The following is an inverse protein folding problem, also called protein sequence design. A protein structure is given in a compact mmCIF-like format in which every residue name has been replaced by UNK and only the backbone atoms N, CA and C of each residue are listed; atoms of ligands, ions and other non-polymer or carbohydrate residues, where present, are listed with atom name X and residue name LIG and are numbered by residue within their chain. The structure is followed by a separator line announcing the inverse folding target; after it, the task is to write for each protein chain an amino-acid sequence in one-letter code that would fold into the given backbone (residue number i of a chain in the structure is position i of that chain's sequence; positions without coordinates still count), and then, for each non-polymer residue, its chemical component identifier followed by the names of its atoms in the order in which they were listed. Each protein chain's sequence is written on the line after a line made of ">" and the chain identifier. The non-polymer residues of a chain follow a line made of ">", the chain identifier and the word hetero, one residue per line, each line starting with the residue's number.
data_IF_580887836274
#
_entry.id   IF_580887836274
#
_cell.length_a   1.000
_cell.length_b   1.000
_cell.length_c   1.000
_cell.angle_alpha   90.00
_cell.angle_beta   90.00
_cell.angle_gamma   90.00
#
_symmetry.space_group_name_H-M   'P 1'
#
loop_
_entity.id
_entity.type
_entity.pdbx_description
1 polymer ?
#
# COMPACT_ATOMS: atom_id res chain seq x y z
N UNK A 1 -26.30 53.72 37.68
CA UNK A 1 -25.27 53.73 36.87
C UNK A 1 -24.43 52.91 37.22
N UNK A 2 -23.65 52.85 38.28
CA UNK A 2 -22.40 51.63 38.66
C UNK A 2 -22.68 49.97 38.50
N UNK A 3 -23.86 49.92 38.89
CA UNK A 3 -24.71 48.42 38.40
C UNK A 3 -24.87 48.07 37.11
N UNK A 4 -24.99 48.66 36.14
CA UNK A 4 -25.67 48.99 34.89
C UNK A 4 -23.61 48.83 34.42
N UNK A 5 -23.47 49.58 34.38
CA UNK A 5 -21.90 49.34 33.96
C UNK A 5 -21.33 48.31 34.38
N UNK A 6 -21.38 47.57 35.92
CA UNK A 6 -20.93 46.32 36.26
C UNK A 6 -21.52 44.90 35.52
N UNK A 7 -22.95 45.06 35.26
CA UNK A 7 -23.77 43.96 34.35
C UNK A 7 -23.01 43.94 32.96
N UNK A 8 -22.43 44.91 32.64
CA UNK A 8 -22.39 44.86 30.60
C UNK A 8 -21.05 44.95 30.86
N UNK A 9 -19.93 44.85 31.76
CA UNK A 9 -18.86 44.44 31.95
C UNK A 9 -19.09 43.04 31.96
N UNK A 10 -19.76 42.54 32.44
CA UNK A 10 -19.43 40.90 32.93
C UNK A 10 -20.30 40.62 31.52
N UNK A 11 -21.39 40.88 30.71
CA UNK A 11 -21.56 40.47 29.34
C UNK A 11 -20.19 40.32 28.61
N UNK A 12 -19.43 41.56 28.40
CA UNK A 12 -18.72 41.51 27.47
C UNK A 12 -17.38 40.28 27.69
N UNK A 13 -17.01 39.97 29.30
CA UNK A 13 -16.45 38.90 29.36
C UNK A 13 -17.04 37.46 29.48
N UNK A 14 -18.59 37.22 29.59
CA UNK A 14 -18.71 36.29 29.13
C UNK A 14 -18.56 35.94 27.71
N UNK A 15 -18.95 37.07 26.99
CA UNK A 15 -18.67 36.92 25.44
C UNK A 15 -17.23 36.40 25.03
N UNK A 16 -16.47 37.22 25.61
CA UNK A 16 -14.77 36.55 25.41
C UNK A 16 -14.34 35.44 25.51
N UNK A 17 -15.01 34.57 26.96
CA UNK A 17 -14.52 33.19 27.11
C UNK A 17 -15.63 32.33 26.33
N UNK A 18 -16.24 33.03 25.65
CA UNK A 18 -17.33 31.53 24.61
C UNK A 18 -16.68 32.27 23.38
N UNK A 19 -15.94 32.99 22.78
CA UNK A 19 -14.72 33.19 21.53
C UNK A 19 -13.97 32.31 22.05
N UNK A 20 -13.51 32.14 23.21
CA UNK A 20 -12.19 31.90 23.19
C UNK A 20 -12.31 30.07 23.34
N UNK A 21 -13.79 29.45 23.54
CA UNK A 21 -14.09 28.20 23.80
C UNK A 21 -14.51 27.62 21.83
N UNK A 22 -14.78 28.75 20.96
CA UNK A 22 -15.26 28.52 19.78
C UNK A 22 -13.74 28.35 18.97
N UNK A 23 -12.93 29.34 19.42
CA UNK A 23 -11.66 29.14 18.64
C UNK A 23 -10.58 28.33 19.60
N UNK A 24 -11.14 27.68 20.23
CA UNK A 24 -9.92 26.87 21.42
C UNK A 24 -9.71 25.48 19.86
N UNK A 25 -8.31 25.92 19.83
CA UNK A 25 -7.99 25.26 18.32
C UNK A 25 -8.76 23.69 18.50
N UNK A 26 -9.40 23.53 17.04
CA UNK A 26 -9.09 22.77 16.30
C UNK A 26 -7.80 21.99 15.86
N UNK A 27 -7.31 21.58 16.59
CA UNK A 27 -5.83 21.22 16.30
C UNK A 27 -6.10 20.00 14.95
N UNK A 28 -6.47 20.51 13.83
CA UNK A 28 -6.22 19.96 12.71
C UNK A 28 -5.24 19.00 13.18
N UNK A 29 -4.82 17.65 13.04
CA UNK A 29 -4.17 16.76 13.03
C UNK A 29 -4.26 16.32 11.56
N UNK A 30 -3.50 17.30 11.02
CA UNK A 30 -2.72 17.45 9.58
C UNK A 30 -2.52 15.92 9.16
N UNK A 31 -3.25 14.99 8.86
CA UNK A 31 -3.21 13.61 8.44
C UNK A 31 -1.86 13.65 8.30
N UNK A 32 -1.01 12.66 8.61
CA UNK A 32 0.40 12.41 8.92
C UNK A 32 1.03 12.04 7.94
N UNK A 33 1.52 13.29 6.78
CA UNK A 33 2.03 13.37 5.47
C UNK A 33 3.44 12.34 5.49
N UNK A 34 4.22 12.37 6.53
CA UNK A 34 5.09 11.24 6.50
C UNK A 34 4.69 9.82 6.37
N UNK A 35 3.72 9.20 6.87
CA UNK A 35 3.40 8.08 7.44
C UNK A 35 2.49 7.35 6.14
N UNK A 36 1.70 8.75 5.84
CA UNK A 36 0.89 8.45 3.90
C UNK A 36 2.56 8.63 3.24
N UNK A 37 3.20 9.05 2.90
CA UNK A 37 4.27 9.43 1.95
C UNK A 37 5.31 8.17 2.41
N UNK A 38 5.57 7.22 3.52
CA UNK A 38 5.96 6.12 3.33
C UNK A 38 5.10 4.49 2.67
N UNK A 39 3.96 4.97 3.19
CA UNK A 39 3.18 4.03 2.89
C UNK A 39 3.25 4.01 1.18
N UNK A 40 2.97 5.26 0.22
CA UNK A 40 2.70 5.24 -0.57
C UNK A 40 4.09 4.95 -1.73
N UNK A 41 4.89 5.24 -1.20
CA UNK A 41 6.51 4.67 -1.68
C UNK A 41 6.61 3.15 -1.30
N UNK A 42 6.04 2.45 -0.35
CA UNK A 42 6.16 0.83 -0.21
C UNK A 42 5.03 0.16 -1.74
N UNK A 43 3.74 0.80 -2.09
CA UNK A 43 2.80 0.12 -2.72
C UNK A 43 3.40 0.75 -4.07
N UNK A 44 4.34 1.55 -4.83
CA UNK A 44 5.32 2.01 -5.31
C UNK A 44 5.86 0.90 -5.57
N UNK A 45 6.61 0.29 -4.60
CA UNK A 45 7.69 -0.87 -4.76
C UNK A 45 6.85 -1.86 -5.02
N UNK A 46 5.83 -2.09 -4.22
CA UNK A 46 5.10 -3.79 -4.58
C UNK A 46 4.92 -3.58 -6.04
N UNK A 47 4.17 -2.69 -6.49
CA UNK A 47 3.76 -2.22 -7.81
C UNK A 47 4.93 -2.63 -9.16
N UNK A 48 6.08 -2.26 -9.13
CA UNK A 48 7.32 -2.46 -9.67
C UNK A 48 7.50 -3.79 -9.45
N UNK A 49 7.08 -4.55 -8.28
CA UNK A 49 7.35 -5.81 -8.05
C UNK A 49 7.00 -7.01 -8.80
N UNK A 50 5.67 -6.47 -8.94
CA UNK A 50 4.97 -7.37 -9.51
C UNK A 50 5.06 -7.17 -11.20
N UNK A 51 5.02 -5.69 -11.47
CA UNK A 51 5.30 -5.23 -13.22
C UNK A 51 6.54 -6.16 -13.71
N UNK A 52 7.54 -6.24 -13.01
CA UNK A 52 9.07 -7.01 -13.32
C UNK A 52 8.98 -8.89 -13.04
N UNK A 53 8.17 -8.88 -12.53
CA UNK A 53 8.19 -10.20 -11.95
C UNK A 53 7.17 -11.09 -13.03
N UNK A 54 6.11 -10.63 -13.65
CA UNK A 54 5.15 -11.16 -14.55
C UNK A 54 6.43 -11.44 -16.18
N UNK A 55 7.20 -10.61 -16.59
CA UNK A 55 7.83 -10.71 -17.84
C UNK A 55 9.30 -11.89 -17.25
N UNK A 56 9.94 -11.46 -16.29
CA UNK A 56 10.88 -12.56 -15.86
C UNK A 56 10.13 -13.99 -15.44
N UNK A 57 9.36 -14.09 -15.29
CA UNK A 57 8.09 -15.52 -14.97
C UNK A 57 8.00 -16.27 -16.92
N UNK A 58 7.30 -15.45 -17.61
CA UNK A 58 6.78 -15.34 -19.11
C UNK A 58 8.11 -16.33 -19.32
N UNK A 59 9.88 -14.98 -19.69
CA UNK A 59 10.86 -15.69 -20.23
C UNK A 59 11.30 -17.08 -19.12
N UNK A 60 11.65 -17.39 -18.39
CA UNK A 60 11.64 -18.34 -17.08
C UNK A 60 11.10 -19.80 -17.89
N UNK A 61 9.77 -19.75 -18.22
CA UNK A 61 9.05 -20.34 -18.76
C UNK A 61 9.03 -20.84 -20.22
N UNK A 62 8.94 -19.31 -20.98
CA UNK A 62 9.60 -19.80 -22.01
C UNK A 62 10.72 -20.59 -22.47
N UNK A 63 11.56 -20.56 -21.98
CA UNK A 63 12.98 -20.71 -21.95
C UNK A 63 12.91 -21.84 -21.33
N UNK A 64 12.51 -22.34 -20.27
CA UNK A 64 11.87 -23.75 -19.65
C UNK A 64 11.39 -24.55 -20.93
N UNK A 65 10.00 -24.44 -21.40
CA UNK A 65 9.90 -24.93 -22.38
C UNK A 65 10.58 -25.16 -24.01
N UNK A 66 11.33 -24.31 -24.43
CA UNK A 66 12.34 -24.74 -25.47
C UNK A 66 13.37 -25.45 -24.76
N UNK A 67 13.78 -25.34 -23.87
CA UNK A 67 14.74 -26.39 -23.61
C UNK A 67 14.60 -28.07 -23.29
N UNK A 68 13.19 -27.72 -23.06
CA UNK A 68 12.81 -28.99 -23.08
C UNK A 68 12.20 -29.70 -24.64
N UNK A 69 12.27 -28.82 -25.30
CA UNK A 69 11.60 -29.12 -27.05
C UNK A 69 12.58 -29.36 -27.85
N UNK A 70 14.05 -29.04 -26.87
CA UNK A 70 15.27 -28.64 -28.25
C UNK A 70 15.95 -29.78 -27.11
N UNK A 71 15.78 -30.29 -26.56
CA UNK A 71 16.68 -31.53 -25.85
C UNK A 71 17.31 -32.44 -26.36
N UNK A 72 16.75 -32.91 -27.67
CA UNK A 72 17.20 -33.94 -28.15
C UNK A 72 17.49 -35.45 -27.68
N UNK A 73 16.77 -35.58 -26.75
CA UNK A 73 16.25 -37.06 -26.11
C UNK A 73 17.60 -36.60 -24.47
N UNK A 74 18.04 -35.70 -24.08
CA UNK A 74 19.02 -35.52 -22.67
C UNK A 74 18.06 -35.17 -21.70
N UNK A 75 17.92 -36.38 -20.92
CA UNK A 75 17.20 -36.37 -19.74
C UNK A 75 17.60 -35.37 -18.91
N UNK A 76 18.55 -35.11 -18.40
CA UNK A 76 18.76 -33.81 -17.57
C UNK A 76 18.34 -32.50 -18.17
N UNK A 77 18.48 -32.05 -19.29
CA UNK A 77 18.20 -31.23 -19.79
C UNK A 77 16.26 -31.34 -20.05
N UNK A 78 15.43 -32.02 -19.97
CA UNK A 78 14.10 -32.23 -19.77
C UNK A 78 14.20 -32.11 -18.81
N UNK A 79 14.80 -32.37 -17.57
CA UNK A 79 14.68 -32.45 -16.25
C UNK A 79 14.43 -31.16 -15.92
N UNK A 80 15.42 -30.61 -16.41
CA UNK A 80 15.77 -29.02 -16.22
C UNK A 80 14.90 -28.13 -16.44
N UNK A 81 14.71 -28.54 -17.75
CA UNK A 81 13.62 -27.36 -18.02
C UNK A 81 12.08 -27.72 -17.46
N UNK A 82 11.52 -28.98 -17.14
CA UNK A 82 10.83 -29.09 -16.24
C UNK A 82 10.61 -28.14 -14.74
N UNK A 83 11.68 -28.42 -14.01
CA UNK A 83 12.27 -28.06 -13.13
C UNK A 83 12.02 -26.11 -13.01
N UNK A 84 12.66 -25.90 -14.32
CA UNK A 84 12.25 -24.21 -14.42
C UNK A 84 11.43 -23.83 -14.58
N UNK A 85 10.11 -24.82 -15.35
CA UNK A 85 8.76 -24.29 -16.04
C UNK A 85 7.80 -24.40 -14.38
N UNK A 86 8.45 -25.51 -13.66
CA UNK A 86 7.02 -25.55 -12.28
C UNK A 86 7.67 -24.63 -11.58
N UNK A 87 9.09 -24.36 -11.42
CA UNK A 87 9.95 -23.64 -9.84
C UNK A 87 8.91 -21.40 -11.04
N UNK A 88 9.20 -21.74 -11.64
CA UNK A 88 8.92 -20.29 -12.31
C UNK A 88 7.15 -19.86 -12.13
N UNK A 89 6.23 -21.04 -12.08
CA UNK A 89 4.64 -21.08 -12.46
C UNK A 89 4.39 -21.20 -10.75
N UNK A 90 5.35 -21.81 -10.02
CA UNK A 90 4.91 -21.51 -8.32
C UNK A 90 5.19 -20.36 -7.92
N UNK A 91 6.43 -19.47 -7.97
CA UNK A 91 6.90 -18.70 -8.05
C UNK A 91 6.16 -17.18 -8.08
N UNK A 92 5.62 -17.40 -9.46
CA UNK A 92 4.84 -16.20 -10.01
C UNK A 92 3.16 -16.25 -9.36
N UNK A 93 2.91 -17.41 -9.10
CA UNK A 93 1.39 -17.86 -8.73
C UNK A 93 1.20 -17.52 -6.95
N UNK A 94 2.80 -17.34 -6.63
CA UNK A 94 2.97 -16.72 -4.94
C UNK A 94 2.98 -15.34 -4.55
N UNK A 95 3.16 -14.68 -5.70
CA UNK A 95 3.44 -13.16 -6.04
C UNK A 95 2.17 -13.17 -5.83
N UNK A 96 1.48 -13.16 -7.14
CA UNK A 96 -0.25 -13.06 -7.17
C UNK A 96 -1.17 -13.46 -6.13
N UNK A 97 -0.82 -14.40 -5.61
CA UNK A 97 -1.68 -14.58 -4.09
C UNK A 97 -1.17 -13.77 -3.34
N UNK A 98 -0.22 -13.30 -2.81
CA UNK A 98 0.18 -12.54 -1.88
C UNK A 98 -0.51 -10.87 -2.12
N UNK A 99 -0.06 -10.57 -3.42
CA UNK A 99 -0.96 -9.42 -4.06
C UNK A 99 -2.68 -9.45 -3.70
N UNK A 100 -3.24 -10.42 -3.73
CA UNK A 100 -4.57 -11.02 -3.91
C UNK A 100 -5.20 -10.65 -2.11
N UNK A 101 -4.34 -11.57 -1.29
CA UNK A 101 -4.49 -11.50 -0.09
C UNK A 101 -4.09 -9.55 0.45
N UNK A 102 -3.26 -9.43 0.03
CA UNK A 102 -3.18 -7.38 0.86
C UNK A 102 -3.85 -6.86 0.17
N UNK A 103 -4.40 -6.81 -0.96
CA UNK A 103 -5.72 -6.17 -1.72
C UNK A 103 -6.47 -6.16 -0.88
N UNK A 104 -7.32 -7.65 -0.87
CA UNK A 104 -8.60 -8.19 0.12
C UNK A 104 -8.33 -7.45 1.43
N UNK A 105 -7.16 -7.63 2.25
CA UNK A 105 -6.86 -6.80 3.61
C UNK A 105 -7.35 -5.18 3.68
N UNK A 106 -6.84 -4.65 2.18
CA UNK A 106 -7.19 -2.94 2.41
C UNK A 106 -8.40 -2.92 2.00
N UNK A 107 -9.07 -3.98 1.35
CA UNK A 107 -10.92 -3.61 0.75
C UNK A 107 -11.50 -3.79 2.22
N UNK A 108 -11.11 -4.87 3.23
CA UNK A 108 -11.87 -5.06 4.00
C UNK A 108 -11.28 -3.87 5.26
N UNK A 109 -10.26 -3.07 5.31
CA UNK A 109 -9.91 -2.00 6.02
C UNK A 109 -10.41 -0.60 5.67
N UNK A 110 -10.81 -0.67 3.90
CA UNK A 110 -11.38 0.69 4.04
C UNK A 110 -12.95 0.58 3.91
#
# INVERSE_FOLDING_TARGET
>A
MKKFISYLFLIVFLLFIFNLFIFSNKAFASTPKLVNKVNDAFKEIENWIIKISTPAAAVAICSGALMRKFSFGDEEKIRTGKKLITGSLFSYAFILTADLILSAIQSLIN
#
